data_IF_653044632358
#
_entry.id   IF_653044632358
#
_cell.length_a   1.000
_cell.length_b   1.000
_cell.length_c   1.000
_cell.angle_alpha   90.00
_cell.angle_beta   90.00
_cell.angle_gamma   90.00
#
_symmetry.space_group_name_H-M   'P 1'
#
loop_
_entity.id
_entity.type
_entity.pdbx_description
1 polymer ?
#
# COMPACT_ATOMS: atom_id res chain seq x y z
N UNK A 1 23.24 23.13 7.26
CA UNK A 1 23.38 22.01 7.00
C UNK A 1 22.43 20.98 6.35
N UNK A 2 20.89 21.55 5.62
CA UNK A 2 20.26 20.94 5.21
C UNK A 2 20.00 20.94 3.73
N UNK A 3 21.33 21.75 3.19
CA UNK A 3 20.93 21.32 2.08
C UNK A 3 21.53 20.31 0.97
N UNK A 4 22.54 19.76 1.22
CA UNK A 4 23.39 19.32 0.75
C UNK A 4 22.78 17.37 0.63
N UNK A 5 21.58 17.35 1.02
CA UNK A 5 21.03 15.97 1.52
C UNK A 5 20.09 15.74 0.33
N UNK A 6 19.51 17.23 -0.32
CA UNK A 6 18.43 17.24 -1.19
C UNK A 6 19.16 16.95 -2.72
N UNK A 7 20.17 17.32 -3.07
CA UNK A 7 21.41 17.01 -4.33
C UNK A 7 21.36 15.41 -4.61
N UNK A 8 21.51 15.21 -3.42
CA UNK A 8 21.97 13.05 -3.28
C UNK A 8 20.83 12.76 -3.79
N UNK A 9 19.55 12.82 -3.46
CA UNK A 9 18.02 12.46 -3.48
C UNK A 9 17.83 12.82 -4.79
N UNK A 10 18.15 13.08 -6.19
CA UNK A 10 18.29 13.45 -7.95
C UNK A 10 19.59 13.00 -8.40
N UNK A 11 20.30 12.68 -7.90
CA UNK A 11 21.43 12.02 -8.17
C UNK A 11 21.23 10.38 -8.15
N UNK A 12 20.90 10.24 -6.91
CA UNK A 12 20.84 8.54 -6.67
C UNK A 12 19.77 8.15 -7.33
N UNK A 13 18.30 8.79 -7.87
CA UNK A 13 16.98 8.79 -8.74
C UNK A 13 17.72 8.42 -10.23
N UNK A 14 18.45 9.59 -10.50
CA UNK A 14 19.63 9.39 -11.79
C UNK A 14 20.16 8.05 -11.99
N UNK A 15 20.78 7.75 -11.20
CA UNK A 15 22.00 6.46 -11.23
C UNK A 15 21.27 5.09 -11.17
N UNK A 16 20.17 5.02 -10.41
CA UNK A 16 18.69 3.96 -10.26
C UNK A 16 18.09 3.71 -11.49
N UNK A 17 17.81 5.61 -12.17
CA UNK A 17 17.08 4.91 -13.94
C UNK A 17 18.37 4.56 -14.57
N UNK A 18 19.27 4.38 -14.50
CA UNK A 18 20.52 4.66 -15.75
C UNK A 18 20.94 2.88 -15.43
N UNK A 19 20.75 2.52 -13.93
CA UNK A 19 21.00 0.69 -13.98
C UNK A 19 19.89 -0.03 -14.42
N UNK A 20 18.50 0.91 -14.79
CA UNK A 20 17.68 -0.33 -15.43
C UNK A 20 17.90 -0.56 -16.80
N UNK A 21 18.98 -0.11 -17.59
CA UNK A 21 19.31 0.48 -18.99
C UNK A 21 20.07 -0.66 -19.33
N UNK A 22 20.83 -1.82 -18.56
CA UNK A 22 21.93 -2.40 -19.12
C UNK A 22 21.85 -3.86 -18.65
N UNK A 23 21.38 -4.81 -19.23
CA UNK A 23 21.45 -5.86 -19.28
C UNK A 23 20.89 -6.74 -20.25
N UNK A 24 21.42 -6.82 -21.35
CA UNK A 24 21.21 -7.70 -22.38
C UNK A 24 22.94 -8.45 -22.83
N UNK A 25 23.04 -9.40 -21.92
CA UNK A 25 24.15 -10.56 -23.01
C UNK A 25 23.73 -11.84 -21.55
N UNK A 26 23.50 -13.14 -22.32
CA UNK A 26 24.11 -14.20 -21.73
C UNK A 26 24.01 -14.80 -20.96
N UNK A 27 22.73 -15.05 -20.06
CA UNK A 27 22.46 -15.75 -18.98
C UNK A 27 20.51 -15.80 -18.83
N UNK A 28 20.49 -17.46 -19.17
CA UNK A 28 19.11 -17.71 -19.17
C UNK A 28 18.39 -17.77 -17.68
N UNK A 29 18.38 -16.33 -17.44
CA UNK A 29 17.69 -15.79 -16.18
C UNK A 29 16.01 -16.64 -16.41
N UNK A 30 15.60 -17.70 -15.26
CA UNK A 30 14.33 -18.15 -15.09
C UNK A 30 13.40 -17.39 -14.72
N UNK A 31 12.63 -16.80 -16.21
CA UNK A 31 11.60 -16.03 -16.03
C UNK A 31 10.98 -15.22 -14.74
N UNK A 32 11.55 -15.14 -14.05
CA UNK A 32 10.63 -13.98 -13.01
C UNK A 32 9.17 -13.05 -13.78
N UNK A 33 8.56 -13.58 -13.34
CA UNK A 33 7.13 -12.56 -14.45
C UNK A 33 7.60 -11.21 -14.16
N UNK A 34 7.83 -10.57 -15.51
CA UNK A 34 7.98 -9.11 -15.65
C UNK A 34 7.41 -8.40 -14.78
N UNK A 35 7.39 -7.74 -13.48
CA UNK A 35 7.02 -7.24 -12.64
C UNK A 35 6.51 -5.59 -13.25
N UNK A 36 5.48 -5.70 -14.44
CA UNK A 36 5.04 -4.73 -15.02
C UNK A 36 4.38 -3.56 -13.52
N UNK A 37 4.50 -4.09 -12.36
CA UNK A 37 3.68 -2.94 -11.47
C UNK A 37 4.43 -2.36 -11.00
N UNK A 38 6.02 -2.66 -10.85
CA UNK A 38 6.69 -1.61 -10.33
C UNK A 38 6.26 -0.13 -10.39
N UNK A 39 6.11 0.37 -11.85
CA UNK A 39 5.45 1.95 -11.40
C UNK A 39 4.29 1.91 -10.37
N UNK A 40 3.51 1.24 -10.36
CA UNK A 40 2.39 2.22 -9.61
C UNK A 40 2.20 1.43 -7.78
N UNK A 41 3.41 0.75 -7.19
CA UNK A 41 3.42 0.33 -6.21
C UNK A 41 3.74 1.96 -5.36
N UNK A 42 4.79 2.60 -5.70
CA UNK A 42 5.38 3.95 -5.20
C UNK A 42 3.99 5.37 -5.53
N UNK A 43 3.53 5.22 -6.10
CA UNK A 43 2.36 5.45 -6.33
C UNK A 43 1.35 5.33 -5.59
N UNK A 44 1.51 4.86 -4.26
CA UNK A 44 0.35 4.10 -3.37
C UNK A 44 1.17 4.78 -1.73
N UNK A 45 2.42 5.25 -1.41
CA UNK A 45 2.81 5.97 -0.54
C UNK A 45 2.70 7.66 -0.87
N UNK A 46 2.06 7.91 -0.08
CA UNK A 46 2.18 9.49 0.27
C UNK A 46 3.25 9.94 1.00
N UNK A 47 3.60 11.19 0.96
CA UNK A 47 4.81 11.96 0.90
C UNK A 47 4.12 13.04 1.98
N UNK A 48 5.06 13.62 2.55
CA UNK A 48 4.66 14.77 3.37
C UNK A 48 6.11 15.77 2.32
N UNK A 49 5.80 16.95 2.83
CA UNK A 49 6.68 18.72 2.19
C UNK A 49 8.34 17.93 2.39
N UNK A 50 8.59 17.09 3.28
CA UNK A 50 10.04 16.74 3.26
C UNK A 50 10.15 15.62 2.41
N UNK A 51 9.52 15.00 1.64
CA UNK A 51 9.46 13.72 0.85
C UNK A 51 9.59 12.67 1.85
N UNK A 52 9.23 12.57 2.93
CA UNK A 52 9.11 11.38 3.80
C UNK A 52 8.10 10.79 4.01
N UNK A 53 7.41 9.06 3.75
CA UNK A 53 6.93 8.35 3.62
C UNK A 53 5.52 8.49 4.54
N UNK A 54 4.57 9.08 4.53
CA UNK A 54 3.85 9.42 6.02
C UNK A 54 2.73 8.45 5.91
N UNK A 55 2.39 8.16 4.70
CA UNK A 55 0.93 6.61 4.40
C UNK A 55 1.33 5.73 3.58
N UNK A 56 0.46 4.71 3.66
CA UNK A 56 1.09 3.36 2.57
C UNK A 56 -0.46 2.70 2.46
N UNK A 57 -0.73 2.91 1.13
CA UNK A 57 -1.98 1.90 1.03
C UNK A 57 -1.83 0.50 0.30
N UNK A 58 -1.38 -0.46 1.02
CA UNK A 58 -1.26 -1.78 0.70
C UNK A 58 -2.35 -2.13 -0.54
N UNK A 59 -1.93 -3.18 -1.83
CA UNK A 59 -2.75 -4.06 -2.35
C UNK A 59 -3.51 -4.50 -2.18
N UNK A 60 -5.13 -4.39 -1.72
CA UNK A 60 -5.97 -5.89 -1.41
C UNK A 60 -6.59 -6.66 -2.71
N UNK A 61 -6.57 -6.08 -3.74
CA UNK A 61 -6.95 -6.87 -5.06
C UNK A 61 -6.57 -6.42 -6.75
N UNK A 62 -5.39 -7.20 -7.03
CA UNK A 62 -5.18 -6.70 -8.40
C UNK A 62 -3.96 -5.98 -7.75
N UNK A 63 -2.75 -5.63 -9.12
CA UNK A 63 -1.80 -5.01 -9.37
C UNK A 63 -1.84 -3.49 -9.84
N UNK A 64 -2.62 -2.29 -9.83
CA UNK A 64 -2.89 -1.46 -10.60
C UNK A 64 -3.79 -0.52 -10.43
N UNK A 65 -3.76 0.55 -11.35
CA UNK A 65 -3.86 1.64 -11.16
C UNK A 65 -5.31 1.80 -10.24
N UNK A 66 -6.56 0.86 -10.66
CA UNK A 66 -8.05 0.14 -10.39
C UNK A 66 -7.77 -0.06 -8.64
N UNK A 67 -6.52 -0.53 -8.23
CA UNK A 67 -6.71 -0.71 -7.01
C UNK A 67 -7.23 -0.29 -5.89
N UNK A 68 -8.20 -0.36 -4.98
CA UNK A 68 -8.92 0.59 -4.30
C UNK A 68 -8.08 1.12 -3.32
N UNK A 69 -7.56 2.34 -2.55
CA UNK A 69 -7.03 2.85 -1.61
C UNK A 69 -7.77 2.82 -0.20
N UNK A 70 -8.64 1.69 0.08
CA UNK A 70 -8.99 1.66 1.30
C UNK A 70 -8.81 1.20 2.39
N UNK A 71 -7.89 0.30 2.22
CA UNK A 71 -6.72 0.00 3.10
C UNK A 71 -5.86 0.93 3.61
N UNK A 72 -5.37 1.65 4.41
CA UNK A 72 -4.46 2.45 4.93
C UNK A 72 -3.24 1.75 5.59
N UNK A 73 -1.90 2.21 5.71
CA UNK A 73 -0.95 1.84 6.93
C UNK A 73 -0.31 3.13 7.61
N UNK A 74 -0.70 3.89 8.84
CA UNK A 74 0.08 5.08 8.71
C UNK A 74 0.50 5.43 10.40
N UNK A 75 1.77 5.37 10.18
CA UNK A 75 2.64 4.85 11.79
C UNK A 75 1.58 6.17 12.79
N UNK A 76 1.22 7.10 12.19
CA UNK A 76 0.74 8.08 13.66
C UNK A 76 -0.89 7.51 14.06
N UNK A 77 -1.02 6.67 13.09
CA UNK A 77 -2.92 5.96 13.78
C UNK A 77 -2.68 4.66 14.04
N UNK A 78 -2.94 4.18 15.18
CA UNK A 78 -3.18 2.77 15.60
C UNK A 78 -1.74 1.69 15.58
N UNK A 79 -0.76 3.01 15.35
CA UNK A 79 0.83 2.93 15.67
C UNK A 79 1.34 2.00 14.57
N UNK A 80 0.58 2.53 13.35
CA UNK A 80 1.47 1.94 12.21
C UNK A 80 0.10 0.05 11.61
N UNK A 81 -0.75 -0.30 12.28
CA UNK A 81 -1.63 -0.87 11.94
C UNK A 81 -2.55 -0.69 10.99
N UNK A 82 -2.73 -1.57 10.14
CA UNK A 82 -3.40 -1.30 8.93
C UNK A 82 -5.17 -0.90 9.49
N UNK A 83 -5.47 -0.21 8.93
CA UNK A 83 -6.65 0.39 9.04
C UNK A 83 -7.77 1.15 7.87
N UNK A 84 -8.87 1.06 7.79
CA UNK A 84 -9.94 1.09 6.76
C UNK A 84 -9.37 2.98 6.88
N UNK A 85 -9.45 3.43 5.86
CA UNK A 85 -8.82 4.52 5.23
C UNK A 85 -9.97 5.74 5.72
N UNK A 86 -9.68 6.73 6.47
CA UNK A 86 -10.60 7.75 6.68
C UNK A 86 -11.40 7.85 8.54
N UNK A 87 -11.03 6.23 8.91
CA UNK A 87 -12.29 5.71 9.99
C UNK A 87 -11.44 5.58 10.88
N UNK A 88 -9.68 5.33 11.01
CA UNK A 88 -9.14 4.56 11.89
C UNK A 88 -9.62 3.19 12.54
N UNK A 89 -10.77 2.33 11.98
CA UNK A 89 -11.44 1.52 12.31
C UNK A 89 -10.17 0.13 12.04
N UNK A 90 -9.30 -0.22 12.82
CA UNK A 90 -8.53 -1.72 12.19
C UNK A 90 -8.91 -2.39 11.69
N UNK A 91 -8.26 -2.72 10.58
CA UNK A 91 -8.68 -4.37 9.73
C UNK A 91 -9.07 -5.46 10.47
N UNK A 92 -7.94 -5.81 11.34
CA UNK A 92 -7.83 -7.18 12.14
C UNK A 92 -9.09 -7.28 12.88
N UNK A 93 -10.08 -6.27 13.48
CA UNK A 93 -11.36 -6.22 13.91
C UNK A 93 -12.35 -6.64 13.20
N UNK A 94 -12.43 -5.85 12.11
CA UNK A 94 -13.36 -6.40 11.07
C UNK A 94 -13.37 -7.85 11.01
N UNK A 95 -12.39 -8.03 10.42
CA UNK A 95 -12.24 -9.30 10.09
C UNK A 95 -12.11 -10.46 11.16
N UNK A 96 -12.27 -10.18 12.38
CA UNK A 96 -12.66 -11.24 13.74
C UNK A 96 -13.76 -10.74 14.15
N UNK A 97 -15.04 -10.05 13.31
CA UNK A 97 -16.06 -10.07 13.56
C UNK A 97 -16.87 -10.92 12.39
N UNK A 98 -16.46 -10.52 11.24
CA UNK A 98 -16.73 -11.37 10.18
C UNK A 98 -16.43 -12.67 10.42
N UNK A 99 -15.41 -13.02 11.06
CA UNK A 99 -14.99 -14.55 11.86
C UNK A 99 -15.98 -15.26 12.30
N UNK A 100 -16.22 -14.56 13.27
CA UNK A 100 -17.39 -14.54 13.93
C UNK A 100 -18.60 -14.73 13.65
N UNK A 101 -19.33 -14.95 12.46
CA UNK A 101 -20.41 -15.05 11.72
C UNK A 101 -21.38 -13.68 11.68
N UNK A 102 -20.59 -12.71 11.84
CA UNK A 102 -21.68 -11.20 11.61
C UNK A 102 -21.76 -11.11 10.09
N UNK A 103 -22.61 -10.31 9.95
CA UNK A 103 -22.80 -9.38 8.57
C UNK A 103 -21.92 -8.45 8.14
N UNK A 104 -21.86 -8.59 6.77
CA UNK A 104 -21.12 -7.34 6.50
C UNK A 104 -21.58 -6.08 6.55
N UNK A 105 -22.96 -6.10 6.64
CA UNK A 105 -23.82 -4.40 6.51
C UNK A 105 -23.75 -4.37 8.02
N UNK A 106 -23.99 -5.03 9.08
CA UNK A 106 -24.23 -4.76 10.19
C UNK A 106 -23.12 -4.22 10.93
N UNK A 107 -21.81 -4.84 10.63
CA UNK A 107 -20.55 -3.77 10.87
C UNK A 107 -20.47 -3.02 10.16
N UNK A 108 -20.88 -2.62 8.85
CA UNK A 108 -21.06 -1.35 8.54
C UNK A 108 -21.58 -0.93 9.10
N UNK A 109 -22.41 -0.69 9.28
CA UNK A 109 -23.77 0.21 10.22
C UNK A 109 -22.99 1.07 11.24
N UNK A 110 -22.21 -0.57 12.10
CA UNK A 110 -21.86 -0.26 13.00
C UNK A 110 -20.42 0.93 13.22
N UNK A 111 -19.91 0.89 12.33
CA UNK A 111 -18.86 2.06 12.17
C UNK A 111 -19.16 3.11 11.18
N UNK A 112 -20.62 2.99 10.33
CA UNK A 112 -20.50 3.94 9.68
C UNK A 112 -19.77 4.27 8.12
N UNK A 113 -19.92 3.11 7.91
CA UNK A 113 -18.87 2.70 6.74
C UNK A 113 -19.66 1.85 5.75
N UNK A 114 -19.36 2.22 4.38
CA UNK A 114 -19.56 1.22 3.11
C UNK A 114 -19.34 0.06 3.16
N UNK A 115 -19.97 -1.08 2.96
CA UNK A 115 -19.68 -2.34 3.19
C UNK A 115 -18.96 -2.57 2.06
N UNK A 116 -18.38 -1.83 1.29
CA UNK A 116 -17.32 -2.06 0.19
C UNK A 116 -16.11 -2.01 1.14
N UNK A 117 -16.03 -1.17 2.38
CA UNK A 117 -14.72 -0.72 2.85
C UNK A 117 -14.36 -1.86 3.95
N UNK A 118 -15.81 -2.51 4.25
CA UNK A 118 -15.73 -3.63 4.83
C UNK A 118 -15.19 -4.55 4.63
N UNK A 119 -15.49 -4.83 3.14
CA UNK A 119 -15.20 -6.12 2.38
C UNK A 119 -13.57 -6.16 1.98
N UNK A 120 -13.16 -4.63 1.85
CA UNK A 120 -11.80 -4.56 1.38
C UNK A 120 -10.79 -4.93 2.92
N UNK A 121 -10.95 -4.51 4.21
CA UNK A 121 -10.64 -4.97 5.35
C UNK A 121 -10.36 -6.15 5.29
N UNK A 122 -11.45 -6.84 5.27
CA UNK A 122 -11.41 -8.33 5.06
C UNK A 122 -10.44 -9.15 4.55
N UNK A 123 -10.53 -8.56 2.88
CA UNK A 123 -9.75 -8.85 2.03
C UNK A 123 -8.24 -8.97 2.42
N UNK A 124 -7.68 -7.31 2.67
CA UNK A 124 -6.30 -7.35 3.26
C UNK A 124 -6.15 -8.55 4.32
N UNK A 125 -6.79 -8.87 5.63
CA UNK A 125 -6.50 -9.79 6.09
C UNK A 125 -6.73 -11.33 6.21
N UNK A 126 -7.16 -11.54 4.76
CA UNK A 126 -6.81 -12.82 4.30
C UNK A 126 -5.99 -12.87 3.34
N UNK A 127 -5.07 -11.62 2.89
CA UNK A 127 -4.10 -12.02 1.76
C UNK A 127 -2.53 -11.80 2.68
N UNK A 128 -2.78 -11.53 4.01
CA UNK A 128 -1.57 -11.88 4.82
C UNK A 128 -1.68 -13.08 5.63
#
# INVERSE_FOLDING_TARGET
MLASLRDDRKTLAKEIASVGASSQKGGKLLAHRKFSGAGYCLKRVEHDDDGMPTRFYPFTRGYGREAPKLVVIDPSVAFGRPVIAGSGVRTGVVARRIKGGELISDVADDYLLEPSQIAEAVRYELAV
#
